data_IF_594352334731
#
_entry.id   IF_594352334731
#
_cell.length_a   1.000
_cell.length_b   1.000
_cell.length_c   1.000
_cell.angle_alpha   90.00
_cell.angle_beta   90.00
_cell.angle_gamma   90.00
#
_symmetry.space_group_name_H-M   'P 1'
#
loop_
_entity.id
_entity.type
_entity.pdbx_description
1 polymer ?
2 non-polymer ?
3 non-polymer ?
4 water ?
#
# COMPACT_ATOMS: atom_id res chain seq x y z
N UNK A 6 -28.30 12.29 3.35
CA UNK A 6 -27.63 11.04 3.71
C UNK A 6 -26.15 11.28 4.01
N UNK A 7 -25.62 10.53 4.95
CA UNK A 7 -24.22 10.71 5.36
C UNK A 7 -23.32 9.69 4.66
N UNK A 8 -22.10 10.12 4.36
CA UNK A 8 -21.17 9.34 3.57
C UNK A 8 -20.55 8.23 4.40
N UNK A 9 -19.83 7.31 3.74
CA UNK A 9 -19.13 6.26 4.51
C UNK A 9 -17.85 6.79 5.13
N UNK A 10 -17.17 5.94 5.90
CA UNK A 10 -15.88 6.30 6.47
C UNK A 10 -14.89 6.54 5.32
N UNK A 11 -14.92 5.65 4.34
CA UNK A 11 -14.09 5.81 3.15
C UNK A 11 -14.59 4.96 1.99
N UNK A 12 -14.27 5.39 0.78
CA UNK A 12 -14.52 4.58 -0.42
C UNK A 12 -13.25 3.82 -0.76
N UNK A 13 -13.39 2.72 -1.48
CA UNK A 13 -12.23 1.96 -1.90
C UNK A 13 -12.58 0.67 -2.61
N UNK A 14 -11.55 0.00 -3.13
CA UNK A 14 -11.72 -1.32 -3.72
C UNK A 14 -11.45 -2.38 -2.65
N UNK A 15 -12.45 -3.21 -2.39
CA UNK A 15 -12.31 -4.26 -1.39
C UNK A 15 -12.06 -5.60 -2.07
N UNK A 16 -10.87 -6.14 -1.86
CA UNK A 16 -10.48 -7.40 -2.47
C UNK A 16 -11.43 -8.51 -2.06
N UNK A 17 -11.57 -9.50 -2.93
CA UNK A 17 -12.36 -10.68 -2.62
C UNK A 17 -11.61 -11.50 -1.58
N UNK A 18 -12.29 -12.45 -0.96
CA UNK A 18 -11.68 -13.31 0.04
C UNK A 18 -10.48 -14.03 -0.54
N UNK A 19 -10.67 -14.59 -1.74
CA UNK A 19 -9.61 -15.29 -2.46
C UNK A 19 -8.36 -14.42 -2.56
N UNK A 20 -8.51 -13.23 -3.12
CA UNK A 20 -7.39 -12.33 -3.36
C UNK A 20 -6.77 -11.83 -2.06
N UNK A 21 -7.62 -11.53 -1.08
CA UNK A 21 -7.15 -11.08 0.22
C UNK A 21 -6.18 -12.10 0.80
N UNK A 22 -6.61 -13.36 0.83
CA UNK A 22 -5.77 -14.44 1.33
C UNK A 22 -4.45 -14.50 0.57
N UNK A 23 -4.53 -14.36 -0.75
CA UNK A 23 -3.36 -14.48 -1.61
C UNK A 23 -2.36 -13.36 -1.32
N UNK A 24 -2.88 -12.14 -1.20
CA UNK A 24 -2.02 -10.99 -0.96
C UNK A 24 -1.47 -10.99 0.47
N UNK A 25 -2.30 -11.35 1.44
CA UNK A 25 -1.86 -11.35 2.83
C UNK A 25 -0.71 -12.33 3.03
N UNK A 26 -0.86 -13.53 2.48
CA UNK A 26 0.17 -14.55 2.61
C UNK A 26 1.43 -14.14 1.87
N UNK A 27 1.27 -13.57 0.69
CA UNK A 27 2.41 -13.06 -0.07
C UNK A 27 3.14 -12.03 0.77
N UNK A 28 2.39 -11.13 1.39
CA UNK A 28 2.96 -10.13 2.27
C UNK A 28 3.67 -10.77 3.44
N UNK A 29 3.06 -11.81 3.99
CA UNK A 29 3.63 -12.51 5.14
C UNK A 29 4.96 -13.16 4.77
N UNK A 30 4.99 -13.82 3.62
CA UNK A 30 6.22 -14.47 3.16
C UNK A 30 7.31 -13.43 2.94
N UNK A 31 6.93 -12.27 2.43
CA UNK A 31 7.89 -11.19 2.21
C UNK A 31 8.55 -10.76 3.51
N UNK A 32 7.75 -10.59 4.56
CA UNK A 32 8.27 -10.15 5.85
C UNK A 32 9.21 -11.19 6.44
N UNK A 33 8.88 -12.47 6.28
CA UNK A 33 9.69 -13.55 6.80
C UNK A 33 11.04 -13.64 6.08
N UNK A 34 10.99 -13.57 4.75
CA UNK A 34 12.20 -13.62 3.93
C UNK A 34 13.06 -12.39 4.18
N UNK A 35 12.43 -11.22 4.16
CA UNK A 35 13.14 -9.97 4.35
C UNK A 35 13.91 -9.97 5.68
N UNK A 36 13.23 -10.35 6.75
CA UNK A 36 13.85 -10.38 8.06
C UNK A 36 14.95 -11.41 8.18
N UNK A 37 14.91 -12.43 7.33
CA UNK A 37 15.92 -13.47 7.32
C UNK A 37 17.11 -13.13 6.42
N UNK A 38 16.96 -12.08 5.63
CA UNK A 38 17.94 -11.74 4.61
C UNK A 38 19.13 -10.99 5.21
N UNK A 39 20.34 -11.36 4.78
CA UNK A 39 21.56 -10.78 5.31
C UNK A 39 21.63 -9.27 5.15
N UNK A 40 21.20 -8.78 4.00
CA UNK A 40 21.26 -7.35 3.71
C UNK A 40 20.39 -6.55 4.68
N UNK A 41 19.31 -7.17 5.14
CA UNK A 41 18.40 -6.50 6.06
C UNK A 41 18.93 -6.55 7.49
N UNK A 42 19.46 -7.70 7.88
CA UNK A 42 19.99 -7.90 9.23
C UNK A 42 21.08 -6.88 9.57
N UNK A 43 21.98 -6.64 8.62
CA UNK A 43 23.12 -5.75 8.87
C UNK A 43 22.72 -4.28 8.74
N UNK A 44 21.43 -4.03 8.52
CA UNK A 44 20.91 -2.67 8.45
C UNK A 44 19.91 -2.41 9.56
N UNK A 45 19.83 -3.34 10.53
CA UNK A 45 18.86 -3.24 11.61
C UNK A 45 18.94 -1.91 12.36
N UNK A 46 20.14 -1.35 12.43
CA UNK A 46 20.35 -0.12 13.19
C UNK A 46 19.75 1.10 12.51
N UNK A 47 19.41 0.96 11.23
CA UNK A 47 18.73 2.03 10.50
C UNK A 47 17.22 1.78 10.48
N UNK A 48 16.80 0.63 10.99
CA UNK A 48 15.39 0.27 11.03
C UNK A 48 14.79 0.61 12.40
N UNK A 49 15.40 0.09 13.46
CA UNK A 49 15.03 0.46 14.82
C UNK A 49 16.24 1.01 15.57
N UNK A 50 15.99 1.72 16.67
CA UNK A 50 17.06 2.33 17.45
C UNK A 50 17.43 1.50 18.67
N UNK A 51 16.71 0.41 18.90
CA UNK A 51 16.97 -0.47 20.02
C UNK A 51 17.40 -1.85 19.58
N UNK A 57 18.12 -10.50 15.88
CA UNK A 57 17.21 -10.74 14.77
C UNK A 57 15.81 -10.23 15.06
N UNK A 58 15.26 -9.42 14.15
CA UNK A 58 13.93 -8.87 14.31
C UNK A 58 12.92 -9.65 13.48
N UNK A 59 11.86 -10.13 14.12
CA UNK A 59 10.78 -10.82 13.43
C UNK A 59 9.76 -9.80 12.95
N UNK A 60 9.78 -9.51 11.65
CA UNK A 60 8.99 -8.42 11.09
C UNK A 60 7.48 -8.66 11.16
N UNK A 61 7.06 -9.92 11.10
CA UNK A 61 5.64 -10.24 11.20
C UNK A 61 5.06 -9.73 12.53
N UNK A 62 5.88 -9.81 13.58
CA UNK A 62 5.46 -9.31 14.89
C UNK A 62 5.68 -7.81 14.98
N UNK A 63 6.72 -7.32 14.34
CA UNK A 63 7.01 -5.89 14.33
C UNK A 63 5.81 -5.11 13.81
N UNK A 64 5.24 -5.58 12.70
CA UNK A 64 4.03 -4.97 12.16
C UNK A 64 2.81 -5.66 12.77
N UNK A 65 2.62 -5.48 14.06
CA UNK A 65 1.59 -6.18 14.81
C UNK A 65 0.18 -5.76 14.47
N UNK A 66 0.00 -4.50 14.10
CA UNK A 66 -1.32 -3.99 13.74
C UNK A 66 -1.58 -4.24 12.26
N UNK A 67 -2.43 -5.22 11.98
CA UNK A 67 -2.74 -5.61 10.61
C UNK A 67 -4.24 -5.55 10.37
N UNK A 68 -4.66 -5.45 9.09
CA UNK A 68 -6.09 -5.53 8.77
C UNK A 68 -6.70 -6.84 9.26
N UNK A 69 -7.75 -6.74 10.10
CA UNK A 69 -8.40 -7.93 10.69
C UNK A 69 -8.93 -8.92 9.67
N UNK A 70 -9.44 -8.44 8.54
CA UNK A 70 -10.07 -9.33 7.58
C UNK A 70 -9.76 -9.01 6.12
N UNK A 71 -10.78 -8.50 5.43
CA UNK A 71 -10.66 -8.20 4.01
C UNK A 71 -9.68 -7.05 3.78
N UNK A 72 -8.75 -7.24 2.85
CA UNK A 72 -7.83 -6.17 2.45
C UNK A 72 -8.54 -5.22 1.49
N UNK A 73 -8.03 -4.00 1.37
CA UNK A 73 -8.67 -3.00 0.52
C UNK A 73 -7.67 -1.95 0.03
N UNK A 74 -8.01 -1.33 -1.09
CA UNK A 74 -7.27 -0.17 -1.59
C UNK A 74 -8.16 1.06 -1.51
N UNK A 75 -7.83 1.97 -0.61
CA UNK A 75 -8.63 3.16 -0.38
C UNK A 75 -8.50 4.17 -1.52
N UNK A 76 -9.60 4.84 -1.85
CA UNK A 76 -9.55 5.96 -2.79
C UNK A 76 -9.65 7.26 -2.01
N UNK A 77 -10.80 7.48 -1.38
CA UNK A 77 -11.06 8.73 -0.67
C UNK A 77 -11.49 8.49 0.77
N UNK A 78 -10.75 9.04 1.71
CA UNK A 78 -11.17 9.04 3.11
C UNK A 78 -12.20 10.14 3.30
N UNK A 79 -13.36 9.79 3.83
CA UNK A 79 -14.49 10.72 3.90
C UNK A 79 -14.87 11.11 5.32
N UNK A 80 -14.62 10.23 6.27
CA UNK A 80 -14.99 10.46 7.66
C UNK A 80 -16.46 10.85 7.78
N UNK A 81 -17.31 10.12 7.06
CA UNK A 81 -18.74 10.35 7.11
C UNK A 81 -19.10 11.78 6.74
N UNK A 82 -18.32 12.38 5.85
CA UNK A 82 -18.59 13.72 5.36
C UNK A 82 -17.76 14.81 6.01
N UNK A 83 -17.11 14.50 7.13
CA UNK A 83 -16.33 15.50 7.87
C UNK A 83 -15.04 15.87 7.14
N UNK A 84 -14.56 14.98 6.28
CA UNK A 84 -13.30 15.22 5.58
C UNK A 84 -13.50 16.19 4.42
N UNK A 85 -12.51 17.06 4.22
CA UNK A 85 -12.55 18.02 3.14
C UNK A 85 -12.64 17.31 1.80
N UNK A 86 -13.54 17.79 0.93
CA UNK A 86 -13.69 17.23 -0.41
C UNK A 86 -14.46 15.92 -0.43
N UNK A 87 -14.97 15.49 0.71
CA UNK A 87 -15.69 14.22 0.79
C UNK A 87 -16.99 14.26 0.00
N UNK A 88 -17.83 15.25 0.29
CA UNK A 88 -19.12 15.39 -0.38
C UNK A 88 -18.93 15.50 -1.90
N UNK A 89 -17.89 16.22 -2.30
CA UNK A 89 -17.64 16.46 -3.71
C UNK A 89 -17.18 15.17 -4.40
N UNK A 90 -16.47 14.32 -3.67
CA UNK A 90 -16.03 13.05 -4.23
C UNK A 90 -17.20 12.09 -4.38
N UNK A 91 -18.06 12.06 -3.36
CA UNK A 91 -19.18 11.14 -3.33
C UNK A 91 -20.22 11.45 -4.40
N UNK A 92 -20.32 12.72 -4.80
CA UNK A 92 -21.37 13.15 -5.70
C UNK A 92 -21.05 12.85 -7.17
N UNK A 93 -19.79 12.53 -7.46
CA UNK A 93 -19.37 12.27 -8.84
C UNK A 93 -20.15 11.10 -9.44
N UNK A 94 -20.53 11.23 -10.71
CA UNK A 94 -21.24 10.18 -11.41
C UNK A 94 -20.44 8.89 -11.46
N UNK A 95 -19.14 9.02 -11.75
CA UNK A 95 -18.28 7.85 -11.92
C UNK A 95 -18.19 7.03 -10.63
N UNK A 96 -18.35 7.70 -9.49
CA UNK A 96 -18.29 7.02 -8.20
C UNK A 96 -19.61 6.29 -7.92
N UNK A 97 -20.71 6.99 -8.13
CA UNK A 97 -22.03 6.39 -7.95
C UNK A 97 -22.26 5.29 -8.98
N UNK A 98 -21.71 5.48 -10.18
CA UNK A 98 -21.85 4.50 -11.25
C UNK A 98 -21.00 3.27 -10.98
N UNK A 99 -19.80 3.49 -10.44
CA UNK A 99 -18.86 2.40 -10.22
C UNK A 99 -19.17 1.65 -8.92
N UNK A 100 -20.09 2.18 -8.13
CA UNK A 100 -20.41 1.59 -6.83
C UNK A 100 -20.95 0.17 -7.02
N UNK A 101 -20.24 -0.80 -6.45
CA UNK A 101 -20.64 -2.19 -6.51
C UNK A 101 -20.00 -2.95 -7.66
N UNK A 102 -19.23 -2.26 -8.49
CA UNK A 102 -18.63 -2.87 -9.68
C UNK A 102 -17.35 -3.61 -9.33
N UNK A 103 -16.96 -4.54 -10.19
CA UNK A 103 -15.76 -5.34 -9.99
C UNK A 103 -14.57 -4.77 -10.76
N UNK A 104 -13.39 -4.83 -10.15
CA UNK A 104 -12.18 -4.31 -10.76
C UNK A 104 -11.02 -5.28 -10.54
N UNK A 105 -10.03 -5.20 -11.42
CA UNK A 105 -8.78 -5.93 -11.22
C UNK A 105 -7.66 -4.94 -10.89
N UNK A 106 -7.09 -5.06 -9.70
CA UNK A 106 -5.98 -4.19 -9.30
C UNK A 106 -4.66 -4.89 -9.56
N UNK A 107 -3.69 -4.13 -10.06
CA UNK A 107 -2.35 -4.66 -10.33
C UNK A 107 -1.38 -4.26 -9.24
N UNK A 108 -0.82 -5.24 -8.54
CA UNK A 108 0.20 -5.00 -7.52
C UNK A 108 1.57 -5.11 -8.17
N UNK A 109 2.38 -4.06 -8.05
CA UNK A 109 3.68 -4.02 -8.72
C UNK A 109 4.83 -4.34 -7.77
N UNK A 110 4.63 -4.09 -6.49
CA UNK A 110 5.71 -4.28 -5.52
C UNK A 110 5.20 -4.38 -4.09
N UNK A 111 6.04 -4.94 -3.23
CA UNK A 111 5.80 -4.95 -1.79
C UNK A 111 6.90 -4.14 -1.13
N UNK A 112 6.54 -3.30 -0.17
CA UNK A 112 7.51 -2.41 0.47
C UNK A 112 7.41 -2.44 1.99
N UNK A 113 8.50 -2.03 2.64
CA UNK A 113 8.58 -2.02 4.09
C UNK A 113 9.39 -0.81 4.55
N UNK A 114 8.89 -0.15 5.59
CA UNK A 114 9.61 0.94 6.24
C UNK A 114 9.51 0.73 7.74
N UNK A 115 10.19 1.58 8.53
CA UNK A 115 10.10 1.46 9.99
C UNK A 115 8.66 1.58 10.51
N UNK A 116 7.76 2.14 9.71
CA UNK A 116 6.40 2.42 10.16
C UNK A 116 5.35 1.47 9.57
N UNK A 117 5.45 1.16 8.29
CA UNK A 117 4.41 0.39 7.63
C UNK A 117 4.93 -0.69 6.68
N UNK A 118 4.05 -1.63 6.37
CA UNK A 118 4.29 -2.62 5.33
C UNK A 118 3.09 -2.58 4.40
N UNK A 119 3.33 -2.61 3.10
CA UNK A 119 2.25 -2.46 2.14
C UNK A 119 2.55 -2.98 0.75
N UNK A 120 1.55 -2.91 -0.11
CA UNK A 120 1.69 -3.33 -1.50
C UNK A 120 1.31 -2.16 -2.42
N UNK A 121 2.17 -1.89 -3.40
CA UNK A 121 1.94 -0.79 -4.33
C UNK A 121 0.94 -1.19 -5.41
N UNK A 122 -0.08 -0.37 -5.60
CA UNK A 122 -1.08 -0.59 -6.63
C UNK A 122 -0.86 0.38 -7.79
N UNK A 123 -0.90 -0.14 -9.01
CA UNK A 123 -0.85 0.69 -10.20
C UNK A 123 -2.22 0.71 -10.86
N UNK A 124 -2.89 1.86 -10.79
CA UNK A 124 -4.26 1.98 -11.29
C UNK A 124 -4.29 2.25 -12.80
N UNK A 125 -5.25 1.63 -13.47
CA UNK A 125 -5.49 1.93 -14.88
C UNK A 125 -6.15 3.29 -14.98
N UNK A 126 -6.29 3.80 -16.20
CA UNK A 126 -6.94 5.09 -16.40
C UNK A 126 -8.39 5.03 -15.93
N UNK A 127 -9.05 3.91 -16.19
CA UNK A 127 -10.42 3.73 -15.74
C UNK A 127 -10.49 3.87 -14.23
N UNK A 128 -9.59 3.16 -13.54
CA UNK A 128 -9.55 3.18 -12.08
C UNK A 128 -9.12 4.54 -11.56
N UNK A 129 -8.28 5.24 -12.31
CA UNK A 129 -7.83 6.57 -11.91
C UNK A 129 -8.98 7.57 -11.89
N UNK A 130 -10.04 7.29 -12.64
CA UNK A 130 -11.23 8.14 -12.62
C UNK A 130 -11.80 8.20 -11.21
N UNK A 131 -11.58 7.13 -10.44
CA UNK A 131 -12.12 7.03 -9.09
C UNK A 131 -11.16 7.56 -8.03
N UNK A 132 -9.98 7.99 -8.44
CA UNK A 132 -9.02 8.56 -7.51
C UNK A 132 -9.37 10.02 -7.22
N UNK A 133 -9.38 10.42 -5.94
CA UNK A 133 -9.74 11.79 -5.58
C UNK A 133 -8.75 12.82 -6.11
N UNK A 134 -9.22 14.04 -6.34
CA UNK A 134 -8.38 15.12 -6.82
C UNK A 134 -8.52 16.35 -5.93
N UNK A 135 -8.00 16.26 -4.72
CA UNK A 135 -8.05 17.36 -3.76
C UNK A 135 -7.33 18.59 -4.31
N UNK A 139 -0.69 16.98 -1.30
CA UNK A 139 0.53 16.67 -0.57
C UNK A 139 1.79 17.09 -1.33
N UNK A 140 2.86 17.39 -0.59
CA UNK A 140 4.13 17.75 -1.20
C UNK A 140 4.85 16.51 -1.73
N UNK A 141 4.58 15.37 -1.12
CA UNK A 141 5.18 14.11 -1.54
C UNK A 141 4.72 13.75 -2.95
N UNK A 142 3.43 13.91 -3.21
CA UNK A 142 2.85 13.58 -4.51
C UNK A 142 3.45 14.44 -5.62
N UNK A 143 4.07 15.56 -5.25
CA UNK A 143 4.69 16.44 -6.23
C UNK A 143 5.69 15.69 -7.09
N UNK A 144 5.48 15.72 -8.40
CA UNK A 144 6.37 15.08 -9.34
C UNK A 144 5.86 13.72 -9.80
N UNK A 145 5.20 13.01 -8.90
CA UNK A 145 4.67 11.69 -9.22
C UNK A 145 3.27 11.80 -9.82
N UNK A 146 2.95 10.90 -10.76
CA UNK A 146 1.63 10.94 -11.40
C UNK A 146 0.52 10.67 -10.40
N UNK A 147 -0.65 11.31 -10.57
CA UNK A 147 -1.78 11.07 -9.66
C UNK A 147 -2.07 9.59 -9.49
N UNK A 148 -2.38 9.18 -8.26
CA UNK A 148 -2.68 7.80 -7.97
C UNK A 148 -1.45 7.00 -7.59
N UNK A 149 -0.29 7.64 -7.61
CA UNK A 149 0.96 6.98 -7.22
C UNK A 149 0.84 6.47 -5.78
N UNK A 150 -0.05 7.09 -5.02
CA UNK A 150 -0.23 6.76 -3.61
C UNK A 150 -1.04 5.47 -3.41
N UNK A 151 -1.78 5.06 -4.44
CA UNK A 151 -2.61 3.86 -4.35
C UNK A 151 -1.81 2.69 -3.77
N UNK A 152 -2.43 1.97 -2.83
CA UNK A 152 -1.73 0.91 -2.12
C UNK A 152 -2.69 0.03 -1.32
N UNK A 153 -2.18 -1.09 -0.84
CA UNK A 153 -2.92 -1.93 0.10
C UNK A 153 -2.05 -2.11 1.35
N UNK A 154 -2.57 -1.71 2.50
CA UNK A 154 -1.84 -1.81 3.75
C UNK A 154 -1.85 -3.25 4.27
N UNK A 155 -0.67 -3.72 4.66
CA UNK A 155 -0.52 -5.08 5.19
C UNK A 155 -0.21 -5.06 6.68
N UNK A 156 0.30 -3.94 7.18
CA UNK A 156 0.61 -3.83 8.59
C UNK A 156 1.33 -2.55 8.93
N UNK A 157 1.33 -2.19 10.21
CA UNK A 157 2.02 -1.00 10.68
C UNK A 157 2.58 -1.23 12.09
N UNK A 158 3.56 -0.41 12.47
CA UNK A 158 4.14 -0.51 13.80
C UNK A 158 3.16 -0.02 14.85
N UNK A 159 3.48 -0.24 16.12
CA UNK A 159 2.54 -0.04 17.21
C UNK A 159 1.89 1.34 17.26
N UNK A 160 2.69 2.40 17.14
CA UNK A 160 2.18 3.76 17.32
C UNK A 160 2.09 4.52 16.00
N UNK A 161 1.82 3.81 14.92
CA UNK A 161 1.68 4.43 13.61
C UNK A 161 0.22 4.74 13.31
N UNK A 162 -0.03 5.90 12.71
CA UNK A 162 -1.39 6.38 12.46
C UNK A 162 -1.84 6.06 11.05
N UNK A 163 -3.16 6.16 10.81
CA UNK A 163 -3.73 5.92 9.47
C UNK A 163 -3.15 6.87 8.43
N UNK A 164 -3.12 6.44 7.17
CA UNK A 164 -2.64 7.25 6.06
C UNK A 164 -1.12 7.27 5.95
N UNK A 165 -0.44 6.64 6.91
CA UNK A 165 1.02 6.64 6.92
C UNK A 165 1.58 5.80 5.79
N UNK A 166 0.92 4.69 5.47
CA UNK A 166 1.39 3.78 4.44
C UNK A 166 1.47 4.48 3.09
N UNK A 167 0.44 5.26 2.77
CA UNK A 167 0.43 6.02 1.54
C UNK A 167 1.57 7.03 1.50
N UNK A 168 1.78 7.71 2.62
CA UNK A 168 2.88 8.66 2.73
C UNK A 168 4.21 7.95 2.57
N UNK A 169 4.31 6.76 3.14
CA UNK A 169 5.53 5.97 3.07
C UNK A 169 5.82 5.54 1.63
N UNK A 170 4.77 5.12 0.92
CA UNK A 170 4.92 4.67 -0.45
C UNK A 170 5.37 5.81 -1.35
N UNK A 171 4.76 6.98 -1.18
CA UNK A 171 5.12 8.15 -1.96
C UNK A 171 6.59 8.48 -1.77
N UNK A 172 7.05 8.46 -0.52
CA UNK A 172 8.45 8.75 -0.21
C UNK A 172 9.36 7.80 -0.96
N UNK A 173 9.04 6.50 -0.91
CA UNK A 173 9.81 5.50 -1.62
C UNK A 173 9.80 5.77 -3.12
N UNK A 174 8.65 6.18 -3.65
CA UNK A 174 8.51 6.45 -5.08
C UNK A 174 9.23 7.73 -5.48
N UNK A 175 9.63 8.53 -4.49
CA UNK A 175 10.44 9.71 -4.76
C UNK A 175 11.90 9.32 -4.94
N UNK A 176 12.36 8.37 -4.12
CA UNK A 176 13.73 7.88 -4.20
C UNK A 176 14.00 7.26 -5.56
N UNK A 177 13.03 6.50 -6.07
CA UNK A 177 13.16 5.83 -7.36
C UNK A 177 13.07 6.86 -8.49
N UNK A 178 12.36 7.96 -8.22
CA UNK A 178 12.22 9.04 -9.20
C UNK A 178 13.58 9.66 -9.49
N UNK A 179 14.48 9.60 -8.52
CA UNK A 179 15.81 10.15 -8.68
C UNK A 179 16.86 9.08 -8.95
N UNK A 180 16.41 7.95 -9.50
CA UNK A 180 17.31 6.85 -9.83
C UNK A 180 18.27 6.50 -8.70
N UNK A 181 17.77 6.55 -7.47
CA UNK A 181 18.57 6.23 -6.30
C UNK A 181 18.09 4.96 -5.61
N UNK A 182 17.48 4.06 -6.38
CA UNK A 182 17.07 2.76 -5.87
C UNK A 182 18.29 2.00 -5.39
N UNK A 183 19.39 2.15 -6.11
CA UNK A 183 20.58 1.35 -5.88
C UNK A 183 20.37 -0.03 -6.48
N UNK A 184 21.46 -0.74 -6.75
CA UNK A 184 21.35 -2.09 -7.29
C UNK A 184 20.61 -3.00 -6.32
N UNK A 185 19.88 -3.97 -6.86
CA UNK A 185 19.20 -4.95 -6.03
C UNK A 185 20.24 -5.65 -5.16
N UNK A 186 20.00 -5.65 -3.85
CA UNK A 186 20.96 -6.23 -2.91
C UNK A 186 20.66 -7.71 -2.66
N UNK A 187 19.75 -8.27 -3.43
CA UNK A 187 19.41 -9.68 -3.32
C UNK A 187 18.25 -10.06 -4.20
N UNK A 188 18.04 -11.36 -4.40
CA UNK A 188 16.91 -11.86 -5.18
C UNK A 188 16.01 -12.76 -4.34
N UNK A 189 14.72 -12.43 -4.31
CA UNK A 189 13.74 -13.27 -3.65
C UNK A 189 12.90 -13.98 -4.71
N UNK A 190 12.23 -15.07 -4.32
CA UNK A 190 11.49 -15.89 -5.29
C UNK A 190 10.55 -15.08 -6.19
N UNK A 191 10.03 -13.97 -5.66
CA UNK A 191 9.04 -13.19 -6.40
C UNK A 191 9.63 -11.99 -7.15
N UNK A 192 10.89 -11.64 -6.86
CA UNK A 192 11.51 -10.53 -7.56
C UNK A 192 12.78 -9.99 -6.92
N UNK A 193 13.19 -8.82 -7.38
CA UNK A 193 14.42 -8.18 -6.91
C UNK A 193 14.17 -7.41 -5.61
N UNK A 194 15.13 -7.51 -4.68
CA UNK A 194 15.04 -6.81 -3.40
C UNK A 194 15.93 -5.57 -3.42
N UNK A 195 15.34 -4.42 -3.12
CA UNK A 195 16.08 -3.15 -3.16
C UNK A 195 16.14 -2.50 -1.79
N UNK A 196 17.32 -2.00 -1.43
CA UNK A 196 17.52 -1.29 -0.18
C UNK A 196 17.58 0.21 -0.45
N UNK A 197 16.59 0.94 0.05
CA UNK A 197 16.47 2.37 -0.23
C UNK A 197 17.05 3.24 0.88
N UNK A 198 17.48 2.60 1.97
CA UNK A 198 18.06 3.32 3.08
C UNK A 198 17.00 3.80 4.06
N UNK A 199 17.44 4.27 5.21
CA UNK A 199 16.54 4.76 6.25
C UNK A 199 15.44 3.75 6.56
N UNK A 200 15.80 2.46 6.52
CA UNK A 200 14.89 1.39 6.87
C UNK A 200 13.84 1.08 5.82
N UNK A 201 14.03 1.63 4.62
CA UNK A 201 13.08 1.44 3.54
C UNK A 201 13.52 0.30 2.62
N UNK A 202 12.57 -0.55 2.25
CA UNK A 202 12.87 -1.72 1.42
C UNK A 202 11.78 -1.92 0.38
N UNK A 203 12.16 -2.39 -0.80
CA UNK A 203 11.20 -2.59 -1.88
C UNK A 203 11.47 -3.87 -2.66
N UNK A 204 10.44 -4.70 -2.78
CA UNK A 204 10.48 -5.90 -3.61
C UNK A 204 9.71 -5.66 -4.89
N UNK A 205 10.43 -5.45 -6.00
CA UNK A 205 9.80 -5.27 -7.29
C UNK A 205 9.45 -6.63 -7.89
N UNK A 206 8.17 -6.97 -7.88
CA UNK A 206 7.72 -8.26 -8.36
C UNK A 206 8.07 -8.47 -9.83
N UNK A 207 8.52 -9.68 -10.16
CA UNK A 207 8.84 -10.05 -11.53
C UNK A 207 7.55 -10.09 -12.36
N UNK A 208 6.54 -10.77 -11.81
CA UNK A 208 5.22 -10.75 -12.40
C UNK A 208 4.25 -10.03 -11.47
N UNK A 209 3.54 -9.04 -12.00
CA UNK A 209 2.59 -8.28 -11.22
C UNK A 209 1.45 -9.16 -10.74
N UNK A 210 1.11 -9.02 -9.46
CA UNK A 210 -0.03 -9.73 -8.90
C UNK A 210 -1.32 -9.03 -9.32
N UNK A 211 -2.32 -9.81 -9.71
CA UNK A 211 -3.62 -9.26 -10.03
C UNK A 211 -4.63 -9.69 -8.97
N UNK A 212 -5.35 -8.72 -8.42
CA UNK A 212 -6.38 -9.01 -7.43
C UNK A 212 -7.74 -8.47 -7.88
N UNK A 213 -8.75 -9.32 -7.83
CA UNK A 213 -10.13 -8.89 -8.04
C UNK A 213 -10.66 -8.17 -6.79
N UNK A 214 -11.38 -7.07 -7.01
CA UNK A 214 -11.93 -6.29 -5.90
C UNK A 214 -13.25 -5.64 -6.29
N UNK A 215 -14.02 -5.22 -5.29
CA UNK A 215 -15.28 -4.53 -5.52
C UNK A 215 -15.18 -3.11 -4.98
N UNK A 216 -15.51 -2.13 -5.82
CA UNK A 216 -15.50 -0.74 -5.38
C UNK A 216 -16.78 -0.43 -4.62
N UNK A 217 -16.64 0.06 -3.39
CA UNK A 217 -17.78 0.35 -2.53
C UNK A 217 -17.38 1.24 -1.37
N UNK A 218 -18.29 1.40 -0.40
CA UNK A 218 -18.04 2.23 0.76
C UNK A 218 -18.12 1.45 2.06
N UNK A 219 -17.23 1.80 2.99
CA UNK A 219 -17.18 1.19 4.32
C UNK A 219 -17.70 2.19 5.36
N UNK A 220 -18.65 1.76 6.18
CA UNK A 220 -19.33 2.68 7.10
C UNK A 220 -18.93 2.50 8.56
N UNK A 221 -18.01 1.59 8.82
CA UNK A 221 -17.51 1.38 10.16
C UNK A 221 -18.37 0.42 10.96
X LIG B 1 -13.58 18.91 -4.18
X LIG B 1 -13.96 19.16 -5.35
X LIG B 1 -13.17 17.78 -3.81
X LIG B 1 -13.60 20.02 -3.17
X LIG B 1 -13.07 20.88 -3.57
X LIG B 1 -14.63 20.28 -2.95
X LIG B 1 -13.11 19.68 -2.26
X LIG C 1 -4.19 2.17 4.49
X LIG C 1 -4.12 3.51 5.13
X LIG C 1 -3.94 3.30 7.09
X LIG C 1 -2.94 4.28 4.58
X LIG C 1 -5.42 4.27 4.81
X LIG C 1 -6.46 4.55 5.65
X LIG C 1 -7.36 3.37 5.74
X LIG C 1 -7.22 2.54 4.63
X LIG C 1 -7.26 5.43 4.77
X LIG C 1 -8.59 5.22 5.13
X LIG C 1 -8.72 3.96 5.71
X LIG C 1 -9.28 4.08 7.07
X LIG C 1 -8.41 4.86 7.82
X LIG C 1 -6.98 6.85 4.78
X LIG C 1 -6.57 7.66 3.70
X LIG C 1 -6.43 8.95 4.17
X LIG C 1 -6.76 8.93 5.55
X LIG C 1 -6.78 9.94 6.45
X LIG C 1 -6.42 11.27 6.03
X LIG C 1 -7.09 7.66 5.95
X LIG C 1 -7.45 7.36 7.20
X LIG C 1 -7.46 8.37 8.12
X LIG C 1 -7.12 9.65 7.73
#
# INVERSE_FOLDING_TARGET
GGLEKDFLPLYFGWFLTKKSSETLRKAGQVFLEELGNHKAFKKELRHFISGDEPKEKLELVSYFGKRPPGVLHCTTKFCDYGKAAGAEEYAQQEVVKRSYGKAFKLSISALFVTPKTAGAQVVLTDQELQLWPSDLDKPSASEGLPPGSRAHVTLGCAADVQPAQTGLDLLDILQQVKGGSQGEAVGELPRGKLYSLGKGRWMLSLTKKMEVKAIFTGYYG
ACY C O OXT CH3 H1 H2 H3
OVE O1P P S2P O3P O2' C2' C3' O3' C1' O4' C4' C5' O5' N9 C8 N7 C5 C6 N6 C4 N3 C2 N1
#
